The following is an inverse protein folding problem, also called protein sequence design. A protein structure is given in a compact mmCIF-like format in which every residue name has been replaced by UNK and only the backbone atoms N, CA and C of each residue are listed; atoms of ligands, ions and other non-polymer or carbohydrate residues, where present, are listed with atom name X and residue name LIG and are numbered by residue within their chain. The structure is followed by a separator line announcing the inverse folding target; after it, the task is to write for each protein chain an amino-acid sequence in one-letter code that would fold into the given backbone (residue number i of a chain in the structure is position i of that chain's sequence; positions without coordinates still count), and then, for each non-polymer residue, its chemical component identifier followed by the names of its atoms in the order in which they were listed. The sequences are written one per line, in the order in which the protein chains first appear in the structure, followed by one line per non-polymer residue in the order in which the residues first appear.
data_IF_713188857199
#
_entry.id   IF_713188857199
#
_cell.length_a   1.000
_cell.length_b   1.000
_cell.length_c   1.000
_cell.angle_alpha   90.00
_cell.angle_beta   90.00
_cell.angle_gamma   90.00
#
_symmetry.space_group_name_H-M   'P 1'
#
loop_
_entity.id
_entity.type
_entity.pdbx_description
1 polymer ?
#
# COMPACT_ATOMS: atom_id res chain seq x y z
N UNK A 1 -14.78 -5.06 -0.69
CA UNK A 1 -15.30 -4.44 -0.90
C UNK A 1 -14.40 -4.48 -2.74
N UNK A 2 -15.11 -3.70 -3.96
CA UNK A 2 -14.73 -4.21 -5.17
C UNK A 2 -14.23 -2.70 -5.59
N UNK A 3 -13.03 -2.26 -6.25
CA UNK A 3 -12.75 -0.88 -6.74
C UNK A 3 -12.58 -1.33 -8.79
N UNK A 4 -13.04 -0.25 -9.06
CA UNK A 4 -12.59 -0.51 -10.42
C UNK A 4 -11.22 -0.63 -11.05
N UNK A 5 -10.49 0.40 -10.16
CA UNK A 5 -8.94 0.11 -10.30
C UNK A 5 -8.49 0.15 -8.94
N UNK A 6 -7.10 -0.77 -9.32
CA UNK A 6 -6.01 -0.86 -7.98
C UNK A 6 -5.20 -0.10 -8.58
N UNK A 7 -4.93 1.01 -7.80
CA UNK A 7 -4.12 1.48 -8.24
C UNK A 7 -2.25 1.48 -7.46
N UNK A 8 -1.45 1.34 -7.73
CA UNK A 8 -0.25 1.54 -6.14
C UNK A 8 0.64 2.10 -6.82
N UNK A 9 1.31 2.88 -5.38
CA UNK A 9 2.34 3.91 -5.77
C UNK A 9 3.53 3.21 -4.93
N UNK A 10 4.31 3.09 -6.38
CA UNK A 10 5.69 2.68 -5.35
C UNK A 10 6.79 3.70 -5.01
N UNK A 11 7.82 3.46 -4.32
CA UNK A 11 8.99 4.55 -3.62
C UNK A 11 8.38 5.42 -3.36
N UNK A 12 7.28 5.53 -2.68
CA UNK A 12 6.73 7.08 -1.67
C UNK A 12 7.43 7.45 -0.63
N UNK A 13 8.25 6.83 0.08
CA UNK A 13 8.99 6.93 1.33
C UNK A 13 10.42 7.11 1.55
N UNK A 14 10.72 8.06 1.45
CA UNK A 14 12.34 7.40 2.23
C UNK A 14 12.71 5.83 2.91
N UNK A 15 13.49 5.38 2.18
CA UNK A 15 14.43 4.39 2.25
C UNK A 15 15.61 4.57 3.22
N UNK A 16 15.34 3.72 4.33
CA UNK A 16 16.65 3.79 5.06
C UNK A 16 17.13 2.61 5.10
N UNK A 17 18.22 1.99 4.21
CA UNK A 17 18.77 0.55 4.31
C UNK A 17 19.66 0.90 5.11
N UNK A 18 19.46 -0.18 6.52
CA UNK A 18 20.82 -0.43 7.28
C UNK A 18 21.69 -1.26 6.98
N UNK A 19 22.12 -1.04 5.52
CA UNK A 19 23.47 -1.91 4.52
C UNK A 19 23.93 -0.68 3.67
N UNK A 20 25.43 -1.06 3.89
CA UNK A 20 26.55 -0.51 2.99
C UNK A 20 25.99 -0.44 1.75
N UNK A 21 26.00 1.09 1.87
CA UNK A 21 25.74 1.83 0.07
C UNK A 21 24.56 2.94 0.22
N UNK A 22 24.78 3.36 -1.15
CA UNK A 22 23.94 4.98 -0.96
C UNK A 22 22.11 4.72 -0.69
N UNK A 23 21.62 5.07 -0.47
CA UNK A 23 20.31 5.58 -0.14
C UNK A 23 19.74 5.15 -1.70
N UNK A 24 18.86 4.48 -2.55
CA UNK A 24 18.12 4.97 -3.81
C UNK A 24 17.73 6.48 -3.89
N UNK A 25 18.06 6.94 -4.97
CA UNK A 25 17.78 8.49 -4.88
C UNK A 25 16.19 8.82 -5.14
N UNK A 26 16.09 9.67 -4.58
CA UNK A 26 14.40 9.66 -4.67
C UNK A 26 13.62 9.84 -5.91
N UNK A 27 12.58 8.99 -6.05
CA UNK A 27 11.96 9.22 -7.92
C UNK A 27 11.66 10.57 -8.08
N UNK A 28 12.48 10.39 -9.59
CA UNK A 28 11.76 12.16 -10.37
C UNK A 28 10.03 12.25 -10.46
N UNK A 29 9.50 10.74 -10.86
CA UNK A 29 8.20 10.54 -10.66
C UNK A 29 8.00 9.87 -10.24
N UNK A 30 6.42 9.99 -9.92
CA UNK A 30 5.42 9.11 -9.44
C UNK A 30 5.49 7.61 -10.27
N UNK A 31 5.84 6.65 -9.44
CA UNK A 31 5.65 5.35 -10.43
C UNK A 31 4.49 4.29 -9.84
N UNK A 32 3.77 4.41 -10.77
CA UNK A 32 2.44 3.64 -10.77
C UNK A 32 2.14 1.92 -11.15
N UNK A 33 1.96 1.33 -10.72
CA UNK A 33 1.63 0.20 -11.42
C UNK A 33 -0.26 -0.37 -10.74
N UNK A 34 -0.41 -1.20 -11.35
CA UNK A 34 -2.11 -2.20 -10.99
C UNK A 34 -1.80 -3.26 -10.25
N UNK A 35 -3.10 -3.29 -9.58
CA UNK A 35 -3.00 -4.85 -8.60
C UNK A 35 -4.21 -5.85 -9.32
N UNK A 36 -4.72 -6.84 -9.47
CA UNK A 36 -5.34 -7.51 -9.97
C UNK A 36 -5.83 -8.15 -9.10
N UNK A 37 -7.34 -7.85 -9.20
CA UNK A 37 -8.26 -8.16 -8.26
C UNK A 37 -8.27 -9.80 -7.75
N UNK A 38 -7.74 -10.52 -7.96
CA UNK A 38 -7.16 -12.09 -7.52
C UNK A 38 -6.09 -11.98 -6.52
N UNK A 39 -5.13 -11.07 -6.96
CA UNK A 39 -4.45 -10.89 -5.14
C UNK A 39 -5.06 -10.38 -4.39
N UNK A 40 -6.44 -9.66 -3.83
CA UNK A 40 -6.95 -9.19 -3.10
C UNK A 40 -8.12 -9.93 -1.83
N UNK A 41 -7.16 -10.21 -0.97
CA UNK A 41 -8.43 -10.70 -0.04
C UNK A 41 -8.96 -9.77 1.15
N UNK A 42 -10.46 -9.88 1.83
CA UNK A 42 -10.66 -8.85 3.25
C UNK A 42 -9.46 -9.18 3.89
N UNK A 43 -10.39 -8.17 5.08
CA UNK A 43 -9.85 -8.58 6.97
C UNK A 43 -10.67 -9.61 7.09
N UNK A 44 -9.65 -9.96 8.30
CA UNK A 44 -10.06 -11.67 8.65
C UNK A 44 -9.87 -12.74 7.56
N UNK A 45 -9.81 -12.71 6.40
CA UNK A 45 -9.41 -13.57 5.60
C UNK A 45 -8.04 -13.92 5.16
N UNK A 46 -7.92 -15.26 4.95
CA UNK A 46 -5.92 -15.56 5.06
C UNK A 46 -5.40 -15.17 3.74
N UNK A 47 -4.21 -14.63 4.04
CA UNK A 47 -3.52 -14.26 3.42
C UNK A 47 -2.45 -15.59 2.85
N UNK A 48 -2.67 -16.32 1.36
CA UNK A 48 -1.49 -17.46 1.25
C UNK A 48 -0.36 -16.96 0.76
N UNK A 49 0.60 -17.91 1.03
CA UNK A 49 2.20 -17.74 0.42
C UNK A 49 2.27 -18.44 -0.29
N UNK A 50 3.18 -17.86 -1.65
CA UNK A 50 2.96 -18.20 -2.87
C UNK A 50 3.92 -20.05 -2.37
N UNK A 51 3.64 -20.38 -3.98
CA UNK A 51 4.56 -21.97 -3.72
C UNK A 51 5.85 -21.79 -3.88
N UNK A 52 6.22 -22.47 -3.91
CA UNK A 52 7.81 -22.58 -4.10
C UNK A 52 8.92 -21.54 -3.68
N UNK A 53 9.73 -21.28 -4.73
CA UNK A 53 10.39 -20.23 -4.72
C UNK A 53 10.23 -19.08 -4.39
N UNK A 54 8.67 -18.58 -4.64
CA UNK A 54 8.22 -17.17 -4.33
C UNK A 54 7.82 -17.09 -2.90
N UNK A 55 7.70 -18.00 -2.12
CA UNK A 55 7.18 -17.81 -0.82
C UNK A 55 8.80 -17.76 -0.14
N UNK A 56 10.26 -17.88 -0.59
CA UNK A 56 11.19 -17.39 -0.07
C UNK A 56 11.46 -16.21 0.25
N UNK A 57 10.52 -15.31 -0.73
CA UNK A 57 11.16 -13.20 -0.37
C UNK A 57 9.45 -12.76 -0.40
N UNK A 58 8.36 -13.04 -0.12
CA UNK A 58 7.12 -13.29 0.13
C UNK A 58 6.94 -12.14 1.31
N UNK A 59 6.85 -10.59 1.52
CA UNK A 59 6.76 -9.57 2.12
C UNK A 59 5.97 -8.91 2.43
N UNK A 60 5.28 -8.02 2.80
CA UNK A 60 3.94 -7.36 3.27
C UNK A 60 4.56 -5.72 2.80
N UNK A 61 3.41 -4.73 2.89
CA UNK A 61 3.16 -3.65 2.43
C UNK A 61 2.78 -2.90 3.15
N UNK A 62 2.27 -2.58 4.49
CA UNK A 62 1.62 -1.43 4.83
C UNK A 62 1.55 0.17 4.08
N UNK A 63 -0.03 0.19 3.64
CA UNK A 63 -0.21 1.81 3.44
C UNK A 63 -1.49 2.08 3.53
N UNK A 64 -1.50 3.67 3.38
CA UNK A 64 -3.01 4.09 3.43
C UNK A 64 -3.45 3.98 2.10
N UNK A 65 -4.95 3.23 2.21
CA UNK A 65 -5.47 3.12 0.48
C UNK A 65 -6.44 4.81 0.96
N UNK A 66 -6.74 5.13 -0.58
CA UNK A 66 -7.49 6.53 -0.77
C UNK A 66 -9.12 6.14 -1.88
N UNK A 67 -9.70 6.33 -1.48
CA UNK A 67 -11.17 5.89 -2.21
C UNK A 67 -11.43 6.86 -3.16
N UNK A 68 -11.28 6.94 -4.55
CA UNK A 68 -12.21 8.04 -5.13
C UNK A 68 -13.44 8.05 -5.13
N UNK A 69 -14.06 8.81 -4.53
CA UNK A 69 -15.42 9.54 -4.25
C UNK A 69 -16.37 10.13 -5.98
N UNK A 70 -15.25 11.06 -6.76
CA UNK A 70 -15.58 11.94 -7.59
C UNK A 70 -15.71 11.77 -9.33
N UNK A 71 -15.78 11.33 -10.00
CA UNK A 71 -15.29 11.69 -11.34
C UNK A 71 -14.57 12.06 -11.91
N UNK A 72 -13.11 12.04 -12.12
CA UNK A 72 -11.91 12.91 -12.62
C UNK A 72 -11.03 12.33 -13.47
N UNK A 73 -10.87 13.83 -14.71
CA UNK A 73 -9.61 13.40 -15.52
C UNK A 73 -9.06 14.68 -15.55
N UNK A 74 -7.43 14.53 -15.08
CA UNK A 74 -6.51 16.33 -15.40
C UNK A 74 -6.62 16.78 -14.25
N UNK A 75 -7.08 16.62 -13.08
CA UNK A 75 -7.12 17.01 -12.09
C UNK A 75 -6.01 17.50 -11.34
N UNK A 76 -6.17 18.64 -11.29
CA UNK A 76 -5.30 19.69 -9.97
C UNK A 76 -4.75 19.51 -8.95
N UNK A 77 -3.80 19.26 -8.64
CA UNK A 77 -3.56 19.31 -6.62
C UNK A 77 -3.97 19.63 -6.20
N UNK A 78 -4.45 20.92 -6.09
CA UNK A 78 -5.17 21.96 -5.22
C UNK A 78 -6.68 21.34 -5.46
N UNK A 79 -7.17 21.02 -6.29
CA UNK A 79 -8.77 20.27 -6.39
C UNK A 79 -8.91 18.48 -6.52
N UNK A 80 -7.22 17.99 -6.10
CA UNK A 80 -7.46 16.60 -5.79
C UNK A 80 -8.39 16.00 -4.42
N UNK A 81 -8.78 17.44 -3.30
CA UNK A 81 -9.39 16.73 -2.17
C UNK A 81 -10.66 16.42 -2.37
N UNK A 82 -11.31 17.36 -3.23
CA UNK A 82 -12.64 16.88 -3.54
C UNK A 82 -13.08 15.88 -5.05
N UNK A 83 -12.28 14.87 -4.83
CA UNK A 83 -12.48 13.85 -5.51
C UNK A 83 -12.09 12.51 -4.59
N UNK A 84 -11.75 12.73 -3.38
CA UNK A 84 -11.36 11.89 -1.91
C UNK A 84 -13.13 11.83 -1.34
N UNK A 85 -13.27 10.17 -1.39
CA UNK A 85 -14.57 9.62 -1.24
C UNK A 85 -14.07 9.26 0.96
N UNK A 86 -12.90 8.81 0.95
CA UNK A 86 -12.53 8.66 2.53
C UNK A 86 -10.99 7.46 2.04
N UNK A 87 -10.75 6.95 3.18
CA UNK A 87 -10.01 6.12 3.49
C UNK A 87 -10.00 5.25 4.16
N UNK A 88 -8.99 3.64 3.98
CA UNK A 88 -8.72 2.69 4.29
C UNK A 88 -7.38 2.33 4.55
N UNK A 89 -7.50 1.09 4.88
CA UNK A 89 -5.96 -0.03 5.11
C UNK A 89 -5.68 -0.86 4.25
N UNK A 90 -4.49 -1.11 3.42
CA UNK A 90 -4.04 -1.75 2.39
C UNK A 90 -2.97 -2.33 2.93
N UNK A 91 -2.43 -3.74 2.12
CA UNK A 91 -1.41 -4.26 2.50
C UNK A 91 -1.33 -4.94 1.29
N UNK A 92 -0.20 -4.48 0.31
CA UNK A 92 0.22 -4.40 -0.80
C UNK A 92 1.00 -5.60 -0.77
N UNK A 93 1.04 -6.87 -0.78
CA UNK A 93 1.52 -8.22 -0.45
C UNK A 93 3.01 -8.20 -1.54
N UNK A 94 3.91 -8.45 -1.69
CA UNK A 94 4.72 -8.76 -2.58
C UNK A 94 6.18 -9.72 -2.52
N UNK A 95 6.00 -11.04 -3.60
CA UNK A 95 6.93 -11.29 -3.67
C UNK A 95 8.49 -10.44 -3.97
N UNK A 96 9.56 -10.06 -3.00
CA UNK A 96 10.82 -9.58 -3.67
C UNK A 96 11.67 -9.70 -5.27
N UNK A 97 11.64 -11.06 -4.85
CA UNK A 97 12.51 -11.79 -6.17
C UNK A 97 11.67 -11.91 -7.46
N UNK A 98 10.50 -11.65 -7.90
CA UNK A 98 9.15 -11.78 -8.81
C UNK A 98 9.24 -10.11 -9.17
N UNK A 99 9.83 -9.10 -8.09
CA UNK A 99 10.17 -7.74 -8.71
C UNK A 99 10.69 -7.52 -9.74
N UNK A 100 11.99 -8.38 -9.56
CA UNK A 100 13.14 -8.42 -10.89
C UNK A 100 12.40 -9.16 -12.42
N UNK A 101 11.56 -9.47 -11.90
CA UNK A 101 11.04 -9.73 -14.05
C UNK A 101 10.09 -8.98 -13.97
N UNK A 102 9.32 -8.69 -13.31
CA UNK A 102 8.27 -7.19 -13.56
C UNK A 102 7.92 -6.60 -12.04
N UNK A 103 7.29 -4.95 -11.96
CA UNK A 103 6.70 -5.06 -10.91
C UNK A 103 5.24 -5.73 -10.61
N UNK A 104 4.24 -5.96 -11.96
CA UNK A 104 3.58 -6.66 -11.93
C UNK A 104 3.17 -7.84 -11.63
N UNK A 105 4.64 -9.07 -12.13
CA UNK A 105 4.94 -10.11 -11.27
C UNK A 105 5.18 -10.45 -9.93
N UNK A 106 5.95 -9.30 -9.52
CA UNK A 106 5.84 -9.48 -8.14
C UNK A 106 4.66 -8.76 -6.62
N UNK A 107 3.75 -8.35 -7.48
CA UNK A 107 2.59 -7.60 -7.01
C UNK A 107 1.36 -8.50 -6.95
N UNK A 108 1.28 -9.29 -7.79
CA UNK A 108 -0.18 -10.00 -8.70
C UNK A 108 0.02 -11.49 -8.25
N UNK A 109 0.94 -12.09 -7.01
CA UNK A 109 0.03 -13.32 -6.62
C UNK A 109 -1.12 -13.28 -5.92
N UNK A 110 -1.72 -14.43 -6.35
CA UNK A 110 -2.90 -14.64 -5.74
C UNK A 110 -3.35 -14.92 -4.39
N UNK A 111 -4.61 -13.58 -3.80
CA UNK A 111 -4.78 -13.97 -2.34
C UNK A 111 -3.50 -13.47 -1.73
N UNK A 112 -2.20 -12.34 -2.09
CA UNK A 112 -1.36 -11.85 -1.43
C UNK A 112 -1.28 -10.93 -0.44
N UNK A 113 -2.19 -10.09 -0.95
CA UNK A 113 -2.79 -9.09 -0.91
C UNK A 113 -4.01 -8.70 0.04
N UNK A 114 -4.29 -7.67 0.89
CA UNK A 114 -5.39 -7.34 1.49
C UNK A 114 -6.10 -5.53 1.61
N UNK A 115 -7.03 -5.29 1.80
CA UNK A 115 -7.73 -3.95 2.27
C UNK A 115 -8.86 -4.34 2.54
N UNK A 116 -9.02 -3.15 3.86
CA UNK A 116 -10.64 -2.91 4.27
C UNK A 116 -9.86 -2.17 5.77
N UNK A 117 -11.15 -2.60 7.13
CA UNK A 117 -12.14 -3.48 6.38
C UNK A 117 -13.61 -2.74 6.21
N UNK A 118 -13.00 -0.94 6.36
CA UNK A 118 -14.34 -0.59 6.03
C UNK A 118 -13.62 1.03 5.41
N UNK A 119 -14.11 1.52 4.54
CA UNK A 119 -13.69 3.19 4.69
C UNK A 119 -14.65 4.25 5.27
N UNK A 120 -13.76 4.97 5.78
CA UNK A 120 -13.79 6.59 7.01
C UNK A 120 -13.87 6.98 6.05
N UNK A 121 -15.19 8.00 6.10
CA UNK A 121 -15.28 8.77 4.63
C UNK A 121 -14.05 10.29 5.29
N UNK A 122 -13.60 11.17 4.29
CA UNK A 122 -12.84 12.25 4.70
C UNK A 122 -13.52 13.63 5.57
N UNK A 123 -14.71 13.20 5.75
CA UNK A 123 -14.65 14.77 6.64
C UNK A 123 -14.98 13.93 8.07
N UNK A 124 -14.71 12.52 8.45
CA UNK A 124 -13.78 12.27 10.04
C UNK A 124 -12.68 12.39 10.11
N UNK A 125 -11.69 12.46 8.53
CA UNK A 125 -10.68 12.79 9.21
C UNK A 125 -10.29 14.15 9.06
N UNK A 126 -9.86 14.94 10.08
CA UNK A 126 -9.56 15.97 10.33
C UNK A 126 -8.30 16.76 9.34
N UNK A 127 -7.06 16.05 9.46
CA UNK A 127 -6.44 16.55 8.43
C UNK A 127 -5.34 14.76 8.36
N UNK A 128 -5.74 14.36 6.67
CA UNK A 128 -5.14 13.71 6.33
C UNK A 128 -3.59 13.68 6.25
N UNK A 129 -2.48 14.73 6.45
CA UNK A 129 -1.68 14.69 6.13
C UNK A 129 -0.98 13.75 7.50
N UNK A 130 -1.70 14.20 8.51
CA UNK A 130 -1.28 13.29 10.15
C UNK A 130 -1.24 11.49 10.30
N UNK A 131 -2.55 10.90 9.21
CA UNK A 131 -2.96 9.80 9.00
C UNK A 131 -1.66 9.30 9.77
N UNK A 132 -1.05 8.45 10.68
CA UNK A 132 -0.38 7.60 10.67
C UNK A 132 -0.52 6.07 10.84
N UNK A 133 0.49 5.62 10.07
CA UNK A 133 0.26 4.12 9.60
C UNK A 133 1.59 3.30 10.81
N UNK A 134 0.83 2.16 10.79
CA UNK A 134 1.77 1.28 11.90
C UNK A 134 1.87 -0.25 11.58
N UNK A 135 2.77 -1.00 11.10
CA UNK A 135 2.36 -2.46 10.68
C UNK A 135 2.79 -3.13 11.75
N UNK A 136 2.36 -3.73 12.19
CA UNK A 136 2.87 -5.19 13.15
C UNK A 136 2.99 -6.32 12.97
N UNK A 137 3.81 -7.63 12.88
CA UNK A 137 4.07 -9.01 12.34
C UNK A 137 4.03 -9.60 13.86
N UNK A 138 3.11 -10.01 14.00
CA UNK A 138 3.29 -10.86 15.18
C UNK A 138 3.39 -10.35 16.27
N UNK A 139 2.35 -8.98 16.65
CA UNK A 139 2.69 -8.23 17.45
C UNK A 139 4.09 -7.00 17.95
N UNK A 140 5.21 -7.51 16.61
CA UNK A 140 6.27 -6.76 17.05
C UNK A 140 5.86 -5.58 15.66
N UNK A 141 5.77 -4.21 16.45
CA UNK A 141 6.06 -3.49 15.40
C UNK A 141 7.00 -3.39 14.18
N UNK A 142 6.88 -2.92 13.12
CA UNK A 142 7.70 -3.22 11.83
C UNK A 142 7.60 -1.97 10.97
N UNK A 143 6.54 -1.02 10.74
CA UNK A 143 6.78 -0.57 10.46
C UNK A 143 5.82 0.70 11.13
N UNK A 144 6.26 1.79 11.04
CA UNK A 144 5.59 3.00 11.78
C UNK A 144 6.18 4.75 10.93
N UNK A 145 4.54 5.55 10.29
CA UNK A 145 5.11 6.61 10.09
C UNK A 145 4.44 7.20 9.94
N UNK A 146 4.19 8.42 8.94
CA UNK A 146 2.89 9.72 8.64
C UNK A 146 2.67 10.03 7.34
N UNK A 147 1.53 10.35 6.86
CA UNK A 147 1.53 10.55 5.86
C UNK A 147 1.95 11.91 5.23
N UNK A 148 2.53 12.89 6.20
CA UNK A 148 3.54 13.90 5.61
C UNK A 148 4.67 13.48 5.15
N UNK A 149 4.91 12.05 5.56
CA UNK A 149 6.54 11.50 5.25
C UNK A 149 6.31 11.20 3.91
N UNK A 150 5.41 11.14 3.08
CA UNK A 150 5.16 10.62 1.57
C UNK A 150 5.78 11.84 0.59
N UNK A 151 7.05 10.89 -0.18
CA UNK A 151 7.46 11.74 -1.32
C UNK A 151 6.44 12.73 -2.21
N UNK A 152 5.42 12.29 -2.86
CA UNK A 152 4.54 12.58 -3.36
C UNK A 152 3.45 12.35 -2.36
N UNK A 153 2.57 13.58 -1.97
CA UNK A 153 1.35 13.37 -1.51
C UNK A 153 0.30 13.17 -1.80
N UNK A 154 -0.87 13.34 -1.11
CA UNK A 154 -2.24 12.24 -1.86
C UNK A 154 -2.51 12.81 -3.01
N UNK A 155 -2.55 14.09 -2.81
CA UNK A 155 -3.07 14.77 -4.29
C UNK A 155 -2.22 14.92 -5.24
N UNK A 156 -0.97 15.02 -5.07
CA UNK A 156 0.04 14.77 -6.36
C UNK A 156 -0.48 13.69 -7.12
N UNK A 157 -0.65 12.10 -5.94
CA UNK A 157 -0.86 10.93 -6.68
C UNK A 157 -2.19 11.23 -7.44
N UNK A 158 -3.24 12.21 -6.74
CA UNK A 158 -4.43 11.51 -7.90
C UNK A 158 -4.52 12.34 -8.64
N UNK A 159 -3.38 13.74 -9.16
CA UNK A 159 -3.60 14.80 -9.73
C UNK A 159 -2.89 13.64 -11.10
N UNK A 160 -1.80 12.95 -10.47
CA UNK A 160 -0.48 12.28 -11.87
C UNK A 160 -1.60 11.71 -11.78
N UNK A 161 -2.15 10.38 -11.75
CA UNK A 161 -3.24 9.36 -11.82
C UNK A 161 -4.13 9.73 -12.63
N UNK A 162 -4.71 11.00 -12.78
CA UNK A 162 -5.87 11.51 -13.21
C UNK A 162 -5.01 12.04 -14.84
N UNK A 163 -3.94 12.42 -14.69
CA UNK A 163 -3.37 12.72 -16.09
C UNK A 163 -3.28 11.11 -17.32
N UNK A 164 -3.16 9.90 -16.55
CA UNK A 164 -3.05 8.89 -17.48
C UNK A 164 -4.79 8.14 -17.89
N UNK A 165 -5.51 8.32 -16.98
CA UNK A 165 -6.96 7.76 -17.15
C UNK A 165 -7.68 8.84 -16.24
N UNK A 166 -9.28 8.29 -16.81
CA UNK A 166 -10.15 8.76 -15.55
C UNK A 166 -10.64 8.09 -14.66
N UNK A 167 -10.51 8.89 -13.55
CA UNK A 167 -10.90 8.18 -11.88
C UNK A 167 -12.36 8.24 -11.94
N UNK A 168 -13.02 7.19 -11.87
CA UNK A 168 -14.07 7.08 -11.30
C UNK A 168 -14.57 6.35 -10.12
N UNK A 169 -15.49 7.09 -9.66
CA UNK A 169 -16.26 6.53 -7.78
C UNK A 169 -15.57 4.84 -7.58
N UNK A 170 -15.00 4.43 -6.58
CA UNK A 170 -14.71 3.35 -6.27
C UNK A 170 -13.52 2.93 -6.79
N UNK A 171 -12.36 3.63 -7.67
CA UNK A 171 -11.46 3.49 -7.23
C UNK A 171 -10.29 3.61 -6.62
N UNK A 172 -9.45 2.72 -6.29
CA UNK A 172 -8.87 2.92 -5.21
C UNK A 172 -6.96 3.28 -5.69
N UNK A 173 -6.41 4.08 -4.39
CA UNK A 173 -5.58 4.06 -4.78
C UNK A 173 -4.52 4.06 -3.22
N UNK A 174 -3.43 2.74 -3.76
CA UNK A 174 -2.72 2.83 -2.53
C UNK A 174 -1.54 3.39 -2.62
N UNK A 175 -0.87 3.96 -1.11
CA UNK A 175 -0.24 5.80 -1.07
C UNK A 175 1.38 5.25 -1.04
N UNK A 176 1.71 3.83 -1.42
CA UNK A 176 3.34 3.45 -1.13
C UNK A 176 3.38 2.79 0.35
N UNK A 177 4.24 2.27 0.76
CA UNK A 177 4.44 1.73 2.02
C UNK A 177 6.22 2.58 2.23
N UNK A 178 6.11 2.49 3.75
CA UNK A 178 7.47 3.09 4.58
C UNK A 178 8.24 2.01 4.28
N UNK A 179 9.63 2.34 5.12
CA UNK A 179 10.34 1.13 5.49
C UNK A 179 10.11 0.21 6.41
N UNK A 180 11.33 -0.70 6.75
CA UNK A 180 10.03 -1.69 8.02
C UNK A 180 9.83 -2.95 7.20
N UNK A 181 10.03 -3.06 6.19
CA UNK A 181 9.38 -4.30 5.77
C UNK A 181 10.04 -5.40 5.26
N UNK A 182 10.01 -6.69 4.97
CA UNK A 182 10.72 -7.55 5.70
C UNK A 182 11.98 -7.74 4.91
N UNK A 183 11.77 -7.13 3.79
CA UNK A 183 13.48 -7.69 2.64
C UNK A 183 13.54 -6.77 3.61
N UNK A 184 13.50 -5.21 4.04
CA UNK A 184 14.52 -4.34 4.38
C UNK A 184 15.47 -4.37 6.00
N UNK A 185 14.70 -5.75 6.37
CA UNK A 185 15.09 -5.80 7.39
C UNK A 185 16.74 -6.70 8.05
N UNK A 186 17.26 -6.62 8.87
CA UNK A 186 18.82 -7.15 8.71
C UNK A 186 18.26 -8.09 10.23
N UNK A 187 18.80 -9.59 9.88
CA UNK A 187 18.57 -10.44 8.88
C UNK A 187 16.95 -10.57 8.09
N UNK A 188 16.91 -10.43 6.92
CA UNK A 188 16.00 -10.52 6.20
C UNK A 188 14.75 -11.35 7.26
N UNK A 189 13.15 -10.84 7.04
CA UNK A 189 12.16 -11.61 7.80
C UNK A 189 11.12 -11.55 6.91
N UNK A 190 11.00 -12.44 5.90
CA UNK A 190 9.70 -12.50 5.34
C UNK A 190 8.78 -13.11 5.88
N UNK A 191 7.55 -12.63 5.14
CA UNK A 191 6.38 -13.70 5.65
C UNK A 191 6.09 -15.13 5.42
N UNK A 192 5.63 -16.22 6.50
CA UNK A 192 6.18 -16.88 6.86
C UNK A 192 3.95 -17.71 7.41
N UNK A 193 3.77 -18.90 6.40
CA UNK A 193 2.73 -19.77 7.46
C UNK A 193 2.54 -19.74 8.91
N UNK A 194 1.68 -19.20 9.64
CA UNK A 194 1.20 -19.00 11.11
C UNK A 194 1.73 -17.37 11.47
N UNK A 195 2.39 -16.87 10.97
CA UNK A 195 1.90 -15.00 10.91
C UNK A 195 1.33 -14.64 11.12
N UNK A 196 0.69 -13.70 11.45
CA UNK A 196 -0.26 -12.53 11.89
C UNK A 196 0.45 -11.40 11.46
N UNK A 197 -0.21 -10.72 10.44
CA UNK A 197 -0.34 -9.06 9.86
C UNK A 197 -0.96 -8.37 10.54
N UNK A 198 -0.70 -7.12 10.86
CA UNK A 198 -1.92 -6.47 11.71
C UNK A 198 -1.43 -4.71 10.99
N UNK A 199 -2.00 -4.26 10.05
CA UNK A 199 -2.00 -2.76 9.91
C UNK A 199 -2.84 -1.85 10.89
N UNK A 200 -2.40 -0.53 10.84
CA UNK A 200 -3.03 0.42 11.53
C UNK A 200 -3.20 2.02 10.62
N UNK A 201 -4.44 2.33 10.66
CA UNK A 201 -4.00 3.91 10.50
C UNK A 201 -4.82 4.45 11.25
N UNK A 202 -4.45 5.69 11.94
CA UNK A 202 -5.26 6.70 13.16
C UNK A 202 -6.47 6.84 12.34
N UNK A 203 -7.49 6.66 13.41
CA UNK A 203 -8.92 7.35 12.80
C UNK A 203 -9.43 5.96 12.20
N UNK A 204 -9.08 4.58 11.69
CA UNK A 204 -9.53 3.70 11.15
C UNK A 204 -9.01 2.02 12.16
N UNK A 205 -10.25 1.39 11.64
CA UNK A 205 -10.06 0.12 12.03
C UNK A 205 -8.86 -0.63 11.48
N UNK A 206 -8.06 -1.66 12.39
CA UNK A 206 -7.24 -2.52 11.76
C UNK A 206 -7.31 -3.05 10.53
N UNK A 207 -6.89 -3.41 9.65
CA UNK A 207 -6.74 -4.41 9.37
C UNK A 207 -5.66 -5.52 9.35
N UNK A 208 -6.40 -6.64 9.25
CA UNK A 208 -5.61 -7.92 10.54
C UNK A 208 -6.01 -9.23 9.50
N UNK A 209 -4.98 -10.03 9.19
CA UNK A 209 -4.78 -11.23 8.10
C UNK A 209 -3.68 -12.29 9.17
N UNK A 210 -4.20 -13.66 8.70
CA UNK A 210 -3.54 -14.54 8.87
C UNK A 210 -2.71 -14.90 7.71
N UNK A 211 -1.60 -15.55 7.82
CA UNK A 211 -0.70 -15.89 6.85
C UNK A 211 -0.63 -17.44 6.66
N UNK A 212 -1.38 -17.96 5.58
CA UNK A 212 -1.38 -19.31 5.53
C UNK A 212 -0.33 -20.08 4.67
#
# INVERSE_FOLDING_TARGET
PSSNKLICVGLNYEKIYPVEGENPPKPQNIILFGKDQSSIVAHNQDIEVPLGAAAQSFDYEGEIAVIIGKKGKDISPSNAFEHIFGYSVFNDGSVREWQKHSIYAGKNFEKSSSWGPHIITKDEIKDHKKLRLTTFLNSKLVQDTTADKMIFSIEEQIAYASTLFTLFPGDLIATGSPDGTGGSQVPKRHLISGDILKITVSGLTALVNNIV
#
